data_IF_591515005065
#
_entry.id   IF_591515005065
#
_cell.length_a   1.000
_cell.length_b   1.000
_cell.length_c   1.000
_cell.angle_alpha   90.00
_cell.angle_beta   90.00
_cell.angle_gamma   90.00
#
_symmetry.space_group_name_H-M   'P 1'
#
loop_
_entity.id
_entity.type
_entity.pdbx_description
1 polymer ?
#
# COMPACT_ATOMS: atom_id res chain seq x y z
N UNK A 1 9.71 10.07 -2.94
CA UNK A 1 8.28 9.92 -2.88
C UNK A 1 8.21 9.67 -4.16
N UNK A 2 7.27 8.62 -4.50
CA UNK A 2 6.61 7.91 -5.76
C UNK A 2 5.31 9.14 -5.67
N UNK A 3 4.97 9.53 -7.33
CA UNK A 3 4.10 10.16 -7.20
C UNK A 3 3.18 8.77 -8.45
N UNK A 4 2.05 8.70 -8.71
CA UNK A 4 1.53 7.58 -9.64
C UNK A 4 0.47 8.40 -10.20
N UNK A 5 0.56 8.54 -11.78
CA UNK A 5 -0.80 9.60 -12.30
C UNK A 5 -1.46 8.12 -13.10
N UNK A 6 -2.39 7.81 -12.49
CA UNK A 6 -3.38 6.95 -12.89
C UNK A 6 -3.81 6.77 -14.41
N UNK A 7 -4.42 8.11 -14.59
CA UNK A 7 -4.51 8.57 -15.78
C UNK A 7 -4.06 8.19 -16.98
N UNK A 8 -2.51 8.36 -16.90
CA UNK A 8 -1.50 8.76 -17.78
C UNK A 8 -0.52 7.67 -17.74
N UNK A 9 -1.00 6.37 -16.85
CA UNK A 9 -0.32 5.38 -16.79
C UNK A 9 1.52 6.12 -16.46
N UNK A 10 1.57 6.50 -16.14
CA UNK A 10 3.03 7.13 -15.68
C UNK A 10 3.64 7.40 -13.84
N UNK A 11 4.90 6.77 -13.86
CA UNK A 11 5.09 7.06 -12.30
C UNK A 11 6.24 8.56 -12.46
N UNK A 12 6.42 9.22 -11.80
CA UNK A 12 7.44 10.27 -11.28
C UNK A 12 7.98 9.86 -9.85
N UNK A 13 9.60 9.88 -9.80
CA UNK A 13 10.30 9.91 -8.58
C UNK A 13 10.53 10.98 -8.59
N UNK A 14 10.73 11.88 -7.04
CA UNK A 14 10.70 12.89 -6.75
C UNK A 14 11.86 12.51 -5.34
N UNK A 15 12.48 13.89 -5.66
CA UNK A 15 13.67 13.81 -4.19
C UNK A 15 13.28 14.43 -3.05
N UNK A 16 13.62 14.86 -1.69
CA UNK A 16 13.59 15.50 -0.79
C UNK A 16 12.90 16.68 -0.97
N UNK A 17 12.70 17.17 -2.24
CA UNK A 17 12.97 19.20 -2.54
C UNK A 17 11.80 18.78 -3.01
N UNK A 18 11.36 17.63 -3.69
CA UNK A 18 9.90 17.45 -4.48
C UNK A 18 10.19 17.84 -5.80
N UNK A 19 11.53 17.32 -6.53
CA UNK A 19 12.08 17.57 -7.92
C UNK A 19 12.25 16.33 -8.54
N UNK A 20 11.67 16.80 -9.55
CA UNK A 20 11.99 15.03 -10.74
C UNK A 20 13.81 15.84 -11.08
N UNK A 21 13.88 14.19 -10.59
CA UNK A 21 15.36 14.08 -11.43
C UNK A 21 16.15 13.22 -12.47
N UNK A 22 14.82 12.81 -12.71
CA UNK A 22 14.46 11.48 -14.03
C UNK A 22 13.33 11.63 -14.98
N UNK A 23 13.07 11.70 -15.80
CA UNK A 23 11.45 11.63 -17.08
C UNK A 23 11.03 10.64 -15.78
N UNK A 24 9.85 10.70 -16.29
CA UNK A 24 8.27 10.07 -16.06
C UNK A 24 8.72 8.55 -16.22
N UNK A 25 8.18 7.38 -16.09
CA UNK A 25 7.98 5.65 -16.11
C UNK A 25 6.80 5.90 -16.93
N UNK A 26 6.60 5.89 -18.17
CA UNK A 26 5.64 4.97 -18.42
C UNK A 26 5.01 3.40 -18.18
N UNK A 27 4.36 3.37 -17.92
CA UNK A 27 3.90 1.48 -17.88
C UNK A 27 3.72 1.12 -19.20
N UNK A 28 2.76 1.94 -20.10
CA UNK A 28 2.31 1.24 -20.86
C UNK A 28 3.88 0.96 -22.50
N UNK A 29 4.17 1.84 -22.32
CA UNK A 29 5.56 1.51 -22.68
C UNK A 29 6.80 -0.19 -21.99
N UNK A 30 6.74 -0.45 -20.82
CA UNK A 30 6.83 -1.50 -20.24
C UNK A 30 5.33 -2.62 -20.69
N UNK A 31 4.42 -2.56 -20.90
CA UNK A 31 3.77 -3.30 -21.59
C UNK A 31 2.41 -3.56 -20.49
N UNK A 32 2.32 -2.40 -19.69
CA UNK A 32 1.25 -2.56 -18.44
C UNK A 32 0.37 -1.35 -18.39
N UNK A 33 -0.64 -1.24 -19.50
CA UNK A 33 -1.65 -0.60 -19.89
C UNK A 33 -2.71 -0.49 -18.64
N UNK A 34 -3.03 -1.05 -18.09
CA UNK A 34 -3.91 -1.27 -16.97
C UNK A 34 -3.39 -2.09 -15.47
N UNK A 35 -2.41 -0.76 -14.94
CA UNK A 35 -2.42 -0.87 -13.77
C UNK A 35 -2.90 0.08 -13.52
N UNK A 36 -3.90 -0.29 -11.62
CA UNK A 36 -4.52 0.08 -10.89
C UNK A 36 -4.01 0.76 -9.63
N UNK A 37 -2.78 -0.09 -8.80
CA UNK A 37 -1.95 0.17 -8.12
C UNK A 37 -0.39 0.01 -8.67
N UNK A 38 0.06 1.32 -7.96
CA UNK A 38 1.63 1.23 -7.75
C UNK A 38 1.99 1.79 -6.14
N UNK A 39 2.75 1.13 -5.39
CA UNK A 39 3.40 1.33 -4.74
C UNK A 39 5.31 1.58 -5.20
N UNK A 40 5.75 2.27 -3.54
CA UNK A 40 7.29 2.72 -3.56
C UNK A 40 7.87 1.26 -2.82
N UNK A 41 9.06 1.38 -3.75
CA UNK A 41 9.90 -0.05 -2.71
C UNK A 41 10.69 0.58 -2.49
N UNK A 42 11.91 -0.40 -1.54
CA UNK A 42 13.85 -0.07 -1.60
C UNK A 42 13.72 0.26 -2.69
N UNK A 43 15.27 1.08 -2.52
CA UNK A 43 16.00 1.58 -3.60
C UNK A 43 15.88 1.98 -4.60
N UNK A 44 14.66 2.68 -4.71
CA UNK A 44 13.88 3.63 -6.00
C UNK A 44 13.08 2.87 -6.73
N UNK A 45 12.99 1.20 -5.97
CA UNK A 45 11.99 -0.06 -6.89
C UNK A 45 10.78 0.32 -6.74
N UNK A 46 9.46 -0.40 -7.42
CA UNK A 46 7.65 0.23 -7.21
C UNK A 46 7.83 -1.49 -7.78
N UNK A 47 6.44 -1.31 -7.30
CA UNK A 47 5.67 -2.65 -7.11
C UNK A 47 4.22 -2.11 -8.00
N UNK A 48 3.86 -2.75 -8.76
CA UNK A 48 2.54 -2.66 -9.53
C UNK A 48 1.39 -4.08 -9.72
N UNK A 49 0.40 -3.42 -9.48
CA UNK A 49 -0.41 -4.70 -9.65
C UNK A 49 -1.37 -4.01 -11.52
N UNK A 50 -0.51 -5.70 -11.71
CA UNK A 50 -1.32 -5.77 -13.05
C UNK A 50 -2.34 -6.62 -13.11
N UNK A 51 -3.40 -5.55 -13.19
CA UNK A 51 -4.88 -6.64 -13.79
C UNK A 51 -5.11 -7.31 -14.20
N UNK A 52 -4.34 -7.01 -15.91
CA UNK A 52 -4.86 -7.65 -17.11
C UNK A 52 -4.12 -9.45 -16.90
N UNK A 53 -3.17 -9.57 -16.30
CA UNK A 53 -2.48 -10.77 -15.89
C UNK A 53 -2.33 -11.12 -14.19
N UNK A 54 -3.60 -10.13 -13.57
CA UNK A 54 -3.53 -10.54 -11.90
C UNK A 54 -2.71 -11.09 -11.55
N UNK A 55 -1.17 -9.68 -11.44
CA UNK A 55 0.04 -10.27 -10.98
C UNK A 55 0.48 -9.48 -10.17
N UNK A 56 1.59 -9.30 -8.98
CA UNK A 56 2.56 -8.50 -9.25
C UNK A 56 3.61 -8.41 -9.35
N UNK A 57 4.20 -7.22 -9.95
CA UNK A 57 5.48 -7.11 -10.66
C UNK A 57 6.40 -5.78 -9.65
N UNK A 58 7.82 -6.22 -9.29
CA UNK A 58 8.58 -5.38 -9.01
C UNK A 58 9.72 -4.97 -10.50
N UNK A 59 9.68 -3.53 -9.84
CA UNK A 59 11.03 -3.04 -11.12
C UNK A 59 11.64 -2.30 -10.32
N UNK A 60 12.84 -2.28 -11.30
CA UNK A 60 13.94 -1.18 -10.13
C UNK A 60 13.74 0.61 -11.04
N UNK A 61 14.67 1.50 -10.42
CA UNK A 61 14.29 2.74 -10.61
C UNK A 61 14.43 2.94 -12.62
N UNK A 62 15.25 1.92 -12.86
CA UNK A 62 15.78 1.80 -14.81
C UNK A 62 14.87 1.21 -15.36
N UNK A 63 13.48 0.72 -14.52
CA UNK A 63 12.63 -0.13 -15.41
C UNK A 63 12.58 -1.13 -15.57
N UNK A 64 13.65 -1.98 -15.24
CA UNK A 64 13.90 -3.26 -15.15
C UNK A 64 13.08 -4.13 -14.46
N UNK A 65 12.25 -5.21 -14.55
CA UNK A 65 11.76 -6.25 -14.22
C UNK A 65 12.80 -7.07 -13.17
N UNK A 66 12.46 -6.87 -11.87
CA UNK A 66 12.99 -7.64 -11.04
C UNK A 66 12.57 -8.86 -10.78
N UNK A 67 10.98 -8.89 -10.64
CA UNK A 67 10.27 -10.00 -10.06
C UNK A 67 8.95 -10.39 -10.32
N UNK A 68 8.49 -11.45 -10.49
CA UNK A 68 6.40 -11.23 -10.12
C UNK A 68 6.48 -12.40 -10.30
N UNK A 69 4.97 -12.15 -9.20
CA UNK A 69 4.19 -13.33 -8.30
C UNK A 69 3.65 -14.77 -9.44
N UNK A 70 3.50 -14.20 -10.91
CA UNK A 70 2.49 -14.78 -11.59
C UNK A 70 1.27 -14.86 -11.66
N UNK A 71 0.33 -15.07 -11.69
CA UNK A 71 -1.02 -14.90 -11.79
C UNK A 71 -1.72 -15.37 -10.11
N UNK A 72 -1.84 -14.45 -9.53
CA UNK A 72 -2.73 -14.12 -8.09
C UNK A 72 -3.98 -15.51 -7.65
N UNK A 73 -4.67 -15.26 -9.02
CA UNK A 73 -5.81 -16.01 -8.96
C UNK A 73 -5.31 -17.77 -8.99
N UNK A 74 -4.51 -17.87 -9.48
CA UNK A 74 -3.91 -19.38 -9.39
C UNK A 74 -3.09 -19.34 -8.18
N UNK A 75 -2.19 -18.77 -7.60
CA UNK A 75 -1.30 -18.86 -6.93
C UNK A 75 -2.42 -18.85 -5.64
N UNK A 76 -3.21 -18.02 -5.27
CA UNK A 76 -3.97 -18.15 -4.13
C UNK A 76 -5.11 -18.52 -4.08
N UNK A 77 -5.53 -19.14 -5.28
CA UNK A 77 -6.76 -19.57 -5.23
C UNK A 77 -8.06 -19.30 -4.91
N UNK A 78 -8.01 -18.07 -4.54
CA UNK A 78 -9.10 -16.87 -4.54
C UNK A 78 -8.92 -15.77 -5.39
N UNK A 79 -10.33 -14.76 -5.81
CA UNK A 79 -10.23 -13.98 -6.63
C UNK A 79 -10.60 -12.79 -5.93
N UNK A 80 -9.39 -11.87 -6.40
CA UNK A 80 -8.95 -10.64 -5.55
C UNK A 80 -9.69 -9.21 -6.14
N UNK A 81 -9.73 -8.14 -5.72
CA UNK A 81 -10.48 -7.29 -6.10
C UNK A 81 -9.16 -6.22 -5.23
N UNK A 82 -8.27 -5.99 -5.45
CA UNK A 82 -7.45 -5.25 -5.04
C UNK A 82 -7.43 -3.44 -4.96
N UNK A 83 -7.54 -2.96 -4.23
CA UNK A 83 -8.06 -1.66 -3.61
C UNK A 83 -7.06 -0.61 -3.50
N UNK A 84 -5.70 -1.15 -2.47
CA UNK A 84 -4.52 -0.43 -1.71
C UNK A 84 -3.49 -1.35 -2.09
N UNK A 85 -2.41 -0.87 -1.99
CA UNK A 85 -0.83 -1.90 -1.39
C UNK A 85 -0.03 -0.96 -0.95
N UNK A 86 0.89 -1.26 -0.39
CA UNK A 86 1.94 -0.49 0.16
C UNK A 86 3.15 -1.14 0.77
N UNK A 87 4.24 -1.32 0.75
CA UNK A 87 5.61 -1.98 1.24
C UNK A 87 6.13 -1.43 2.24
N UNK A 88 6.32 -2.31 3.57
CA UNK A 88 7.33 -1.73 4.66
C UNK A 88 7.57 -2.78 5.32
N UNK A 89 9.15 -2.92 5.57
CA UNK A 89 9.90 -3.56 6.33
C UNK A 89 9.75 -5.00 5.77
N UNK A 90 10.34 -4.98 3.68
CA UNK A 90 10.27 -5.82 3.54
C UNK A 90 8.95 -6.77 2.98
N UNK A 91 7.77 -6.44 3.45
CA UNK A 91 6.61 -7.14 2.61
C UNK A 91 5.82 -6.33 2.68
N UNK A 92 5.19 -6.64 1.25
CA UNK A 92 4.27 -6.14 0.54
C UNK A 92 2.82 -6.63 1.23
N UNK A 93 1.49 -5.48 1.04
CA UNK A 93 0.40 -5.57 2.13
C UNK A 93 -0.88 -5.36 0.54
N UNK A 94 -1.37 -6.14 0.34
CA UNK A 94 -2.07 -6.18 -0.70
C UNK A 94 -3.49 -6.11 -0.49
N UNK A 95 -4.21 -5.01 0.10
CA UNK A 95 -5.64 -4.93 -0.27
C UNK A 95 -6.75 -5.73 -1.01
N UNK A 96 -7.45 -6.34 -0.18
CA UNK A 96 -8.35 -6.93 -0.85
C UNK A 96 -9.72 -6.65 0.09
N UNK A 97 -10.78 -5.96 0.05
CA UNK A 97 -11.91 -5.59 1.01
C UNK A 97 -12.50 -6.70 1.23
N UNK A 98 -13.21 -7.41 0.26
CA UNK A 98 -13.92 -8.59 0.69
C UNK A 98 -13.27 -9.47 1.36
N UNK A 99 -11.52 -10.10 0.95
CA UNK A 99 -10.59 -11.12 1.61
C UNK A 99 -10.22 -11.25 2.65
N UNK A 100 -9.52 -9.57 2.47
CA UNK A 100 -8.48 -9.14 3.77
C UNK A 100 -7.31 -8.69 3.08
N UNK A 101 -6.10 -8.82 3.73
CA UNK A 101 -4.68 -8.25 3.49
C UNK A 101 -3.90 -9.33 3.07
N UNK A 102 -3.27 -9.62 1.85
CA UNK A 102 -2.53 -10.49 1.17
C UNK A 102 -1.19 -9.66 1.70
N UNK A 103 -0.20 -10.60 2.32
CA UNK A 103 1.14 -10.24 2.78
C UNK A 103 2.25 -11.14 1.68
N UNK A 104 2.96 -10.63 1.26
CA UNK A 104 4.14 -11.00 0.33
C UNK A 104 5.52 -10.54 0.49
N UNK A 105 6.13 -11.49 0.40
CA UNK A 105 7.78 -10.97 0.48
C UNK A 105 8.37 -10.01 -0.33
N UNK A 106 9.36 -9.53 -0.12
CA UNK A 106 10.42 -8.66 -1.54
C UNK A 106 10.76 -9.27 -2.06
N UNK A 107 10.09 -10.85 -2.59
CA UNK A 107 10.68 -11.26 -4.09
C UNK A 107 8.83 -12.21 -4.80
N UNK A 108 8.09 -11.62 -4.17
CA UNK A 108 6.74 -11.77 -4.08
C UNK A 108 6.13 -13.08 -3.58
N UNK A 109 6.71 -13.93 -2.99
CA UNK A 109 5.86 -14.80 -2.66
C UNK A 109 5.14 -14.87 -1.12
N UNK A 110 4.53 -15.49 -1.70
CA UNK A 110 3.06 -14.74 -0.98
C UNK A 110 3.52 -16.11 0.65
N UNK A 111 2.83 -14.93 1.89
CA UNK A 111 3.30 -15.53 3.35
C UNK A 111 1.81 -15.73 3.87
N UNK A 112 1.00 -14.78 4.02
CA UNK A 112 -0.30 -14.91 4.63
C UNK A 112 -1.32 -14.01 4.50
N UNK A 113 -2.24 -14.37 4.69
CA UNK A 113 -3.48 -13.45 4.87
C UNK A 113 -4.06 -12.66 6.47
N UNK A 114 -3.88 -11.50 6.32
CA UNK A 114 -4.41 -10.64 7.64
C UNK A 114 -6.47 -10.61 7.33
N UNK A 115 -6.96 -10.99 8.36
CA UNK A 115 -8.36 -11.00 8.01
C UNK A 115 -9.01 -9.71 8.55
N UNK A 116 -7.94 -8.95 8.21
CA UNK A 116 -8.98 -7.30 7.95
C UNK A 116 -10.12 -6.98 6.83
N UNK A 117 -11.48 -6.51 6.99
CA UNK A 117 -12.63 -7.07 5.99
C UNK A 117 -12.89 -5.13 5.71
N UNK A 118 -12.87 -5.02 4.58
CA UNK A 118 -13.58 -3.77 4.31
C UNK A 118 -13.22 -2.51 4.43
N UNK A 119 -11.59 -2.47 4.46
CA UNK A 119 -10.74 -1.48 4.82
C UNK A 119 -10.37 -1.05 3.45
N UNK A 120 -10.42 0.61 3.42
CA UNK A 120 -10.66 1.19 2.39
C UNK A 120 -8.86 1.82 1.79
N UNK A 121 -8.01 2.01 2.61
CA UNK A 121 -6.70 2.23 3.34
C UNK A 121 -6.65 2.26 4.60
N UNK A 122 -5.22 1.51 4.66
CA UNK A 122 -3.91 1.48 6.54
C UNK A 122 -2.77 1.86 5.82
N UNK A 123 -2.23 1.72 7.11
CA UNK A 123 -0.79 1.93 7.39
C UNK A 123 -0.51 0.98 8.06
N UNK A 124 1.27 1.04 7.58
CA UNK A 124 2.17 -0.44 8.44
C UNK A 124 2.88 0.35 9.46
N UNK A 125 3.22 0.14 10.24
CA UNK A 125 4.42 0.24 11.03
C UNK A 125 4.99 -0.85 12.34
N UNK A 126 6.15 -1.53 11.73
CA UNK A 126 6.43 -2.26 12.51
C UNK A 126 5.75 -3.89 12.02
N UNK A 127 5.11 -4.60 12.87
CA UNK A 127 4.00 -5.50 13.04
C UNK A 127 2.52 -4.94 13.48
N UNK A 128 2.63 -3.47 13.19
CA UNK A 128 0.73 -3.16 13.56
C UNK A 128 0.41 -2.26 12.14
N UNK A 129 -0.76 -3.14 12.44
CA UNK A 129 -1.79 -2.53 11.08
C UNK A 129 -2.25 -0.92 11.21
N UNK A 130 -2.38 0.11 11.06
CA UNK A 130 -3.28 1.30 11.87
C UNK A 130 -4.32 1.39 10.66
N UNK A 131 -5.62 1.78 10.77
CA UNK A 131 -6.22 1.36 9.89
C UNK A 131 -8.01 2.21 10.24
N UNK A 132 -8.67 3.17 9.99
CA UNK A 132 -10.22 3.54 10.26
C UNK A 132 -11.18 2.42 9.92
N UNK A 133 -11.81 2.68 10.77
CA UNK A 133 -13.00 1.51 10.73
C UNK A 133 -14.29 2.66 11.29
N UNK A 134 -15.40 2.85 10.23
CA UNK A 134 -16.73 3.85 10.72
C UNK A 134 -15.70 5.13 11.03
N UNK A 135 -16.31 5.55 12.42
CA UNK A 135 -15.61 6.34 13.12
C UNK A 135 -14.55 6.41 14.22
N UNK A 136 -14.03 4.66 13.90
CA UNK A 136 -12.95 4.65 14.65
C UNK A 136 -11.26 4.76 14.51
N UNK A 137 -10.50 4.79 15.26
CA UNK A 137 -9.22 5.01 14.45
C UNK A 137 -8.39 3.32 15.14
N UNK A 138 -8.13 2.64 14.94
CA UNK A 138 -7.68 0.90 14.96
C UNK A 138 -6.54 0.52 14.58
N UNK A 139 -5.86 -0.52 15.75
CA UNK A 139 -4.57 -0.95 15.67
C UNK A 139 -4.62 -2.19 15.75
N UNK A 140 -3.99 -3.14 14.66
CA UNK A 140 -3.69 -4.50 14.90
C UNK A 140 -3.08 -5.11 14.83
N UNK A 141 -2.63 -5.72 15.45
CA UNK A 141 -0.89 -6.26 15.79
C UNK A 141 -1.25 -7.47 15.02
N UNK A 142 -0.53 -7.64 13.99
CA UNK A 142 -0.85 -9.01 12.95
C UNK A 142 0.10 -9.93 13.66
N UNK A 143 0.95 -10.01 14.61
CA UNK A 143 1.66 -11.10 15.29
C UNK A 143 1.01 -11.95 16.46
N UNK A 144 0.30 -10.73 16.43
CA UNK A 144 -0.04 -11.10 18.38
C UNK A 144 -2.19 -11.47 18.00
N UNK A 145 -2.45 -11.16 16.91
CA UNK A 145 -3.79 -10.91 16.49
C UNK A 145 -4.64 -10.22 17.39
N UNK A 146 -3.98 -8.51 18.20
CA UNK A 146 -4.69 -8.10 18.59
C UNK A 146 -5.46 -6.91 18.18
N UNK A 147 -6.66 -6.95 18.47
CA UNK A 147 -7.18 -5.28 17.73
C UNK A 147 -7.64 -4.81 18.59
N UNK A 148 -7.14 -3.23 18.69
CA UNK A 148 -7.63 -2.18 19.70
C UNK A 148 -8.06 -0.90 18.81
N UNK A 149 -9.56 -0.54 19.23
CA UNK A 149 -9.78 0.66 18.73
C UNK A 149 -10.40 1.61 19.45
N UNK A 150 -10.34 3.17 19.05
CA UNK A 150 -10.13 3.85 19.93
C UNK A 150 -11.29 4.72 19.74
N UNK A 151 -12.06 5.51 20.42
CA UNK A 151 -13.59 6.57 20.10
C UNK A 151 -13.02 7.45 19.66
N UNK A 152 -14.04 8.19 19.34
CA UNK A 152 -13.45 9.29 19.03
C UNK A 152 -12.64 10.26 17.64
N UNK A 153 -12.04 9.63 16.87
CA UNK A 153 -11.66 9.84 15.61
C UNK A 153 -12.51 10.48 14.46
N UNK A 154 -13.66 11.08 14.90
CA UNK A 154 -14.14 11.65 13.60
C UNK A 154 -12.53 12.55 12.44
N UNK A 155 -13.05 12.01 11.70
CA UNK A 155 -11.74 12.82 10.48
C UNK A 155 -12.21 12.05 9.14
N UNK A 156 -12.41 13.44 8.13
CA UNK A 156 -12.60 13.07 6.66
C UNK A 156 -11.41 11.93 6.26
N UNK A 157 -9.92 11.78 6.68
CA UNK A 157 -9.38 10.84 6.81
C UNK A 157 -8.21 10.90 7.41
N UNK A 158 -7.87 9.69 8.04
CA UNK A 158 -6.86 9.17 9.03
C UNK A 158 -5.66 8.86 8.38
N UNK A 159 -4.32 9.37 8.99
CA UNK A 159 -2.86 8.81 8.02
C UNK A 159 -2.18 8.43 9.36
N UNK A 160 -1.07 7.26 9.30
CA UNK A 160 -0.32 7.58 10.54
C UNK A 160 1.09 7.53 9.74
N UNK A 161 2.27 8.44 10.51
CA UNK A 161 3.08 7.81 9.93
C UNK A 161 4.37 8.48 10.89
N UNK A 162 5.57 8.34 11.30
CA UNK A 162 6.56 8.55 11.81
C UNK A 162 5.81 8.73 13.96
N UNK A 163 5.20 7.27 14.35
CA UNK A 163 4.54 7.84 15.86
C UNK A 163 3.67 9.12 15.91
N UNK A 164 3.17 9.65 14.50
CA UNK A 164 1.88 10.83 15.05
C UNK A 164 0.90 10.18 13.88
N UNK A 165 -0.32 10.45 14.39
CA UNK A 165 -1.76 10.49 14.14
C UNK A 165 -1.98 11.78 13.33
N UNK A 166 -2.14 11.74 12.13
CA UNK A 166 -2.76 12.51 11.16
C UNK A 166 -4.00 12.39 11.03
N UNK A 167 -5.26 13.75 11.25
CA UNK A 167 -6.37 13.87 11.21
C UNK A 167 -6.85 14.99 10.16
N UNK A 168 -7.60 14.65 8.89
CA UNK A 168 -8.05 16.08 7.99
C UNK A 168 -9.54 16.06 8.54
N UNK A 169 -9.81 17.35 8.63
CA UNK A 169 -10.57 18.26 8.96
C UNK A 169 -11.27 19.20 8.24
N UNK A 170 -11.71 19.06 6.59
CA UNK A 170 -11.71 20.23 5.76
C UNK A 170 -10.61 21.01 5.39
N UNK A 171 -10.66 22.35 6.24
CA UNK A 171 -9.12 23.34 5.49
C UNK A 171 -7.95 23.13 6.74
N UNK A 172 -8.42 21.58 8.00
CA UNK A 172 -6.98 21.55 8.89
C UNK A 172 -6.57 20.47 9.10
N UNK A 173 -5.94 20.32 9.79
CA UNK A 173 -5.17 19.11 9.65
C UNK A 173 -4.74 18.93 11.45
N UNK A 174 -5.09 17.71 12.48
CA UNK A 174 -4.38 18.08 13.34
C UNK A 174 -3.39 16.81 14.00
N UNK A 175 -2.81 16.94 14.26
CA UNK A 175 -1.46 15.96 14.65
C UNK A 175 -1.36 15.54 15.96
N UNK A 176 -1.34 14.72 16.22
CA UNK A 176 -1.06 14.16 17.38
C UNK A 176 -0.30 12.84 17.87
N UNK A 177 0.81 12.91 19.16
CA UNK A 177 1.63 11.63 19.38
C UNK A 177 0.63 10.37 19.08
N UNK A 178 0.50 9.56 18.21
CA UNK A 178 0.59 8.14 18.89
C UNK A 178 0.98 7.45 20.11
N UNK A 179 0.43 7.57 21.20
CA UNK A 179 1.08 6.90 22.33
C UNK A 179 0.89 5.53 22.80
N UNK A 180 1.72 4.82 22.24
CA UNK A 180 1.76 3.27 22.16
C UNK A 180 0.86 2.47 24.03
N UNK A 181 -0.32 2.20 23.80
CA UNK A 181 -0.84 1.44 24.97
C UNK A 181 0.20 0.57 25.63
#
# INVERSE_FOLDING_TARGET
LLLYYRDFQQIVFLDNQLTTNSEPISLEKLGYEQTDLVCASANNSFWIYNKQNNELVLFNEASKKITATGNLKQVLQAELKPNFMIEHNGFLFLNSPETGIFVFDIFGTFNKIVSLKNLKRFDVNEEIIYFQKDSLFCSYNYRLFEEVCKSNCKAEQINYGKNRLYRSFGDSIIIEPLIPN
#
